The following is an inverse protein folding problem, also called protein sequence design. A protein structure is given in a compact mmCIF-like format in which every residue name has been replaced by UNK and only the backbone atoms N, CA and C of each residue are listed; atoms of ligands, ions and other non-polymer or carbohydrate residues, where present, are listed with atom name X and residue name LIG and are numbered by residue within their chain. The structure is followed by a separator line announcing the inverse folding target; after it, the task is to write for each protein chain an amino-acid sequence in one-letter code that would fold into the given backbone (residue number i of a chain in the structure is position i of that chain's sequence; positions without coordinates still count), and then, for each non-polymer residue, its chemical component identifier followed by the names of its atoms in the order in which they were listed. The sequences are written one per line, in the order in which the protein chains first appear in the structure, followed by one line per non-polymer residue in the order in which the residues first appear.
data_IF_053934904813
#
_entry.id   IF_053934904813
#
_cell.length_a   1.000
_cell.length_b   1.000
_cell.length_c   1.000
_cell.angle_alpha   90.00
_cell.angle_beta   90.00
_cell.angle_gamma   90.00
#
_symmetry.space_group_name_H-M   'P 1'
#
loop_
_entity.id
_entity.type
_entity.pdbx_description
1 polymer ?
#
# COMPACT_ATOMS: atom_id res chain seq x y z
N UNK A 1 12.93 -2.89 -6.50
CA UNK A 1 12.29 -1.91 -5.42
C UNK A 1 13.20 -0.61 -5.74
N UNK A 2 12.26 0.46 -5.56
CA UNK A 2 12.96 2.12 -5.17
C UNK A 2 14.02 1.89 -3.88
N UNK A 3 15.18 2.15 -3.70
CA UNK A 3 15.94 1.89 -3.19
C UNK A 3 15.46 2.91 -1.44
N UNK A 4 15.32 4.11 -1.31
CA UNK A 4 14.36 4.74 -0.44
C UNK A 4 13.56 4.01 0.31
N UNK A 5 12.42 3.46 -0.76
CA UNK A 5 11.68 2.67 -0.07
C UNK A 5 11.86 0.95 0.70
N UNK A 6 12.96 0.96 0.01
CA UNK A 6 13.95 0.00 1.01
C UNK A 6 14.64 0.36 2.16
N UNK A 7 15.03 1.42 2.20
CA UNK A 7 15.64 1.73 3.08
C UNK A 7 14.29 2.32 4.49
N UNK A 8 13.22 2.56 3.99
CA UNK A 8 12.09 3.16 5.02
C UNK A 8 11.72 1.41 5.05
N UNK A 9 11.29 0.44 4.74
CA UNK A 9 11.17 -0.52 4.83
C UNK A 9 12.01 -1.35 6.15
N UNK A 10 13.48 -1.35 6.21
CA UNK A 10 14.00 -2.00 7.27
C UNK A 10 13.92 -0.82 8.40
N UNK A 11 13.74 0.28 8.31
CA UNK A 11 13.66 1.29 8.99
C UNK A 11 12.30 1.36 10.15
N UNK A 12 11.14 0.93 9.03
CA UNK A 12 9.75 1.48 10.11
C UNK A 12 9.21 0.41 10.12
N UNK A 13 9.17 -0.74 9.27
CA UNK A 13 7.97 -1.99 9.23
C UNK A 13 7.93 -2.04 10.88
N UNK A 14 8.59 -2.26 11.99
CA UNK A 14 7.57 -2.45 12.99
C UNK A 14 6.73 -1.42 13.48
N UNK A 15 6.66 -0.21 13.39
CA UNK A 15 5.36 1.05 13.55
C UNK A 15 4.41 0.24 12.35
N UNK A 16 4.32 -0.24 11.45
CA UNK A 16 2.83 -0.76 10.32
C UNK A 16 2.30 -2.43 11.16
N UNK A 17 3.33 -3.08 11.76
CA UNK A 17 2.97 -4.42 12.64
C UNK A 17 2.66 -4.10 13.16
N UNK A 18 3.03 -3.06 14.54
CA UNK A 18 2.52 -2.29 15.57
C UNK A 18 1.27 -2.01 15.52
N UNK A 19 1.19 -1.30 14.23
CA UNK A 19 -0.55 -0.98 13.87
C UNK A 19 -1.47 -2.16 13.54
N UNK A 20 -0.95 -2.95 12.60
CA UNK A 20 -1.87 -4.20 12.95
C UNK A 20 -2.34 -5.19 13.92
N UNK A 21 -1.28 -5.16 14.61
CA UNK A 21 -1.36 -5.55 16.28
C UNK A 21 -2.38 -5.04 16.83
N UNK A 22 -2.40 -3.99 16.86
CA UNK A 22 -3.18 -3.25 17.53
C UNK A 22 -4.62 -2.30 17.15
N UNK A 23 -4.83 -2.64 15.98
CA UNK A 23 -5.89 -2.46 15.36
C UNK A 23 -7.14 -3.43 14.97
N UNK A 24 -8.53 -2.50 14.92
CA UNK A 24 -9.15 -4.16 14.13
C UNK A 24 -8.95 -4.39 12.54
N UNK A 25 -9.33 -5.44 12.13
CA UNK A 25 -8.84 -5.34 11.17
C UNK A 25 -10.20 -4.80 10.10
N UNK A 26 -11.07 -4.44 10.33
CA UNK A 26 -12.39 -3.47 9.52
C UNK A 26 -11.66 -2.38 9.73
N UNK A 27 -10.90 -1.85 10.15
CA UNK A 27 -10.33 -0.43 9.62
C UNK A 27 -9.11 -0.40 8.52
N UNK A 28 -8.86 -1.53 8.16
CA UNK A 28 -7.88 -1.84 7.20
C UNK A 28 -8.41 -2.98 6.33
N UNK A 29 -9.32 -2.90 6.06
CA UNK A 29 -10.38 -3.76 5.21
C UNK A 29 -10.10 -4.08 4.05
N UNK A 30 -9.58 -2.62 2.97
CA UNK A 30 -9.51 -2.65 1.53
C UNK A 30 -7.71 -2.71 1.32
N UNK A 31 -7.95 -3.24 0.19
CA UNK A 31 -6.22 -3.00 -0.53
C UNK A 31 -5.69 -1.19 -0.23
N UNK A 32 -6.49 -0.05 -0.39
CA UNK A 32 -6.26 1.33 -0.48
C UNK A 32 -6.00 1.58 0.96
N UNK A 33 -6.31 1.20 1.93
CA UNK A 33 -6.27 1.36 3.38
C UNK A 33 -4.64 0.86 3.86
N UNK A 34 -4.26 -0.69 3.30
CA UNK A 34 -3.30 -1.01 3.18
C UNK A 34 -2.45 0.09 2.66
N UNK A 35 -2.11 0.03 1.49
CA UNK A 35 -1.36 1.11 1.13
C UNK A 35 -1.10 2.70 1.51
N UNK A 36 -2.26 2.69 2.13
CA UNK A 36 -2.60 4.31 2.54
C UNK A 36 -1.10 3.83 3.94
N UNK A 37 -1.79 2.82 4.64
CA UNK A 37 -0.62 2.81 5.82
C UNK A 37 0.47 2.90 5.63
N UNK A 38 0.96 1.71 4.57
CA UNK A 38 2.39 1.29 4.41
C UNK A 38 2.86 2.64 4.07
N UNK A 39 2.51 3.92 3.42
CA UNK A 39 2.82 5.25 2.91
C UNK A 39 3.34 6.37 4.35
N UNK A 40 2.06 5.75 4.95
CA UNK A 40 1.98 7.10 6.26
C UNK A 40 3.20 6.18 7.65
N UNK A 41 2.88 5.23 7.66
CA UNK A 41 3.94 4.46 8.71
C UNK A 41 5.22 4.23 8.07
N UNK A 42 5.49 3.72 6.86
CA UNK A 42 6.78 3.49 6.26
C UNK A 42 7.79 4.51 5.66
N UNK A 43 6.99 4.87 4.49
CA UNK A 43 7.82 6.14 3.57
C UNK A 43 7.46 7.29 3.91
N UNK A 44 6.50 7.85 4.40
CA UNK A 44 6.43 9.44 4.79
C UNK A 44 7.20 9.62 5.80
N UNK A 45 8.46 8.85 6.86
CA UNK A 45 8.82 9.17 7.92
C UNK A 45 9.79 10.03 8.19
N UNK A 46 10.76 10.75 7.03
CA UNK A 46 11.48 10.94 6.71
C UNK A 46 12.11 12.99 6.05
N UNK A 47 10.61 12.57 5.53
CA UNK A 47 10.47 13.40 3.78
C UNK A 47 9.32 14.69 4.24
N UNK A 48 9.81 15.58 4.16
CA UNK A 48 9.12 17.23 4.60
C UNK A 48 8.47 17.25 3.38
N UNK A 49 8.58 16.77 2.51
CA UNK A 49 7.72 16.66 0.99
C UNK A 49 6.95 15.04 0.27
N UNK A 50 6.90 14.78 1.61
CA UNK A 50 6.20 13.18 1.76
C UNK A 50 4.84 12.80 0.67
N UNK A 51 4.64 11.44 0.24
CA UNK A 51 3.58 11.45 -0.66
C UNK A 51 2.11 11.66 0.53
N UNK A 52 1.51 12.36 -0.56
CA UNK A 52 -0.04 12.36 -0.17
C UNK A 52 -0.83 11.59 -0.29
N UNK A 53 -1.23 11.02 1.40
CA UNK A 53 -2.19 9.58 1.39
C UNK A 53 -3.35 9.92 1.70
N UNK A 54 -4.08 11.03 1.51
CA UNK A 54 -5.63 11.41 2.03
C UNK A 54 -6.39 12.05 0.42
N UNK A 55 -5.34 12.60 -0.33
CA UNK A 55 -5.96 12.39 -2.05
C UNK A 55 -5.12 12.00 -3.28
N UNK A 56 -4.70 10.27 -2.59
CA UNK A 56 -3.92 9.35 -3.73
C UNK A 56 -5.43 8.80 -4.55
N UNK A 57 -4.90 8.89 -5.90
CA UNK A 57 -6.06 7.98 -6.67
C UNK A 57 -6.45 6.77 -6.53
N UNK A 58 -6.95 6.09 -6.80
CA UNK A 58 -7.85 4.67 -6.87
C UNK A 58 -8.17 4.54 -8.24
N UNK A 59 -7.79 3.64 -9.28
CA UNK A 59 -8.25 3.07 -10.53
C UNK A 59 -8.75 1.61 -9.94
N UNK A 60 -9.79 1.77 -10.24
CA UNK A 60 -10.57 0.29 -10.49
C UNK A 60 -11.86 0.39 -10.99
N UNK A 61 -11.31 -0.55 -12.35
CA UNK A 61 -11.99 -1.00 -13.46
C UNK A 61 -13.04 -2.14 -13.25
N UNK A 62 -12.92 -2.90 -12.14
CA UNK A 62 -13.14 -4.41 -11.72
C UNK A 62 -14.45 -3.97 -11.18
N UNK A 63 -15.62 -5.19 -11.47
CA UNK A 63 -16.73 -5.32 -10.72
C UNK A 63 -17.15 -6.36 -9.76
N UNK A 64 -16.12 -7.48 -10.00
CA UNK A 64 -16.57 -8.69 -8.77
C UNK A 64 -14.68 -9.22 -8.47
N UNK A 65 -14.12 -9.13 -9.54
CA UNK A 65 -12.60 -9.56 -9.34
C UNK A 65 -12.13 -8.40 -10.25
N UNK A 66 -10.48 -8.01 -10.18
CA UNK A 66 -9.77 -6.90 -11.40
C UNK A 66 -8.68 -6.76 -10.58
N UNK A 67 -7.76 -5.08 -11.14
CA UNK A 67 -6.68 -4.96 -10.93
C UNK A 67 -7.41 -2.99 -10.44
N UNK A 68 -6.62 -3.53 -9.35
CA UNK A 68 -6.71 -1.56 -8.40
C UNK A 68 -5.24 -1.56 -8.77
N UNK A 69 -5.27 -0.30 -9.50
CA UNK A 69 -3.89 1.00 -9.43
C UNK A 69 -3.85 1.97 -8.38
N UNK A 70 -3.28 2.39 -7.54
CA UNK A 70 -3.18 3.33 -6.42
C UNK A 70 -1.58 3.87 -7.04
N UNK A 71 -1.91 5.04 -7.02
CA UNK A 71 -1.04 6.60 -7.51
C UNK A 71 -1.41 7.58 -6.74
N UNK A 72 0.37 7.91 -5.91
CA UNK A 72 0.48 8.74 -4.87
C UNK A 72 1.54 10.61 -5.63
N UNK A 73 1.40 11.47 -4.93
CA UNK A 73 2.23 11.98 -5.63
C UNK A 73 2.38 12.76 -4.25
N UNK A 74 4.13 13.33 -4.58
CA UNK A 74 4.74 14.37 -3.18
C UNK A 74 4.11 15.05 -3.19
N UNK A 75 3.99 15.95 -2.06
CA UNK A 75 3.15 16.84 -1.09
C UNK A 75 3.92 18.15 -1.83
N UNK A 76 3.83 18.18 -2.91
CA UNK A 76 4.42 19.62 -3.57
C UNK A 76 3.60 20.27 -4.48
N UNK A 77 3.97 21.57 -4.74
CA UNK A 77 2.92 22.38 -4.90
C UNK A 77 2.73 22.19 -6.87
N UNK A 78 3.54 21.71 -7.70
CA UNK A 78 3.35 21.37 -8.55
C UNK A 78 3.90 20.16 -8.68
N UNK A 79 3.54 18.95 -8.62
CA UNK A 79 4.27 17.84 -9.37
C UNK A 79 4.68 17.45 -10.75
N UNK A 80 5.34 16.91 -11.13
CA UNK A 80 6.03 16.40 -12.32
C UNK A 80 5.49 14.74 -12.70
N UNK A 81 6.00 14.05 -13.68
CA UNK A 81 5.81 13.02 -14.04
C UNK A 81 6.57 11.94 -12.34
N UNK A 82 7.80 12.95 -12.55
CA UNK A 82 8.39 11.87 -11.74
C UNK A 82 8.18 12.12 -10.06
N UNK A 83 7.36 12.72 -9.65
CA UNK A 83 6.53 12.93 -8.47
C UNK A 83 5.61 12.21 -7.86
N UNK A 84 5.27 10.83 -8.85
CA UNK A 84 4.37 10.58 -8.93
C UNK A 84 4.96 8.56 -8.98
N UNK A 85 4.06 8.34 -7.94
CA UNK A 85 4.43 6.65 -7.60
C UNK A 85 3.39 5.93 -7.94
N UNK A 86 2.88 4.90 -8.42
CA UNK A 86 1.89 4.14 -8.51
C UNK A 86 2.38 2.37 -7.94
N UNK A 87 1.36 1.62 -7.30
CA UNK A 87 1.34 -0.04 -7.37
C UNK A 87 0.00 -0.29 -7.78
N UNK A 88 0.29 -2.04 -8.12
CA UNK A 88 -0.86 -2.02 -8.15
C UNK A 88 -1.06 -3.52 -7.38
N UNK A 89 -2.48 -4.23 -7.48
CA UNK A 89 -2.86 -4.95 -7.10
C UNK A 89 -3.78 -6.04 -7.72
N UNK A 90 -3.61 -7.43 -8.01
CA UNK A 90 -4.94 -7.88 -7.95
C UNK A 90 -5.86 -8.77 -7.33
N UNK A 91 -7.10 -8.53 -7.44
CA UNK A 91 -8.26 -8.60 -6.26
C UNK A 91 -9.14 -9.70 -6.83
N UNK A 92 -9.86 -10.30 -5.87
CA UNK A 92 -10.47 -11.68 -6.15
C UNK A 92 -11.57 -11.50 -5.74
N UNK A 93 -13.18 -12.64 -6.11
CA UNK A 93 -14.11 -12.39 -5.59
C UNK A 93 -14.91 -13.64 -4.76
N UNK A 94 -13.13 -14.12 -4.15
CA UNK A 94 -13.13 -15.12 -3.23
C UNK A 94 -11.93 -15.13 -2.50
N UNK A 95 -11.85 -15.56 -0.74
CA UNK A 95 -10.57 -16.03 -0.10
C UNK A 95 -9.74 -16.75 -1.01
N UNK A 96 -10.21 -17.86 -1.89
CA UNK A 96 -9.12 -18.48 -2.70
C UNK A 96 -8.73 -17.28 -3.64
N UNK A 97 -9.33 -16.50 -4.35
CA UNK A 97 -8.44 -15.99 -4.92
C UNK A 97 -8.04 -14.26 -4.74
N UNK A 98 -8.38 -13.84 -3.58
CA UNK A 98 -7.73 -12.63 -3.24
C UNK A 98 -7.58 -12.85 -1.64
N UNK A 99 -5.85 -12.23 -1.84
CA UNK A 99 -5.27 -12.33 -0.82
C UNK A 99 -5.25 -11.69 0.63
N UNK A 100 -5.85 -10.51 0.59
CA UNK A 100 -6.68 -9.71 1.75
C UNK A 100 -8.12 -10.10 1.93
N UNK A 101 -8.83 -10.88 1.16
CA UNK A 101 -9.86 -11.98 2.15
C UNK A 101 -9.01 -12.89 2.60
N UNK A 102 -8.45 -13.62 1.94
CA UNK A 102 -8.36 -14.78 2.75
C UNK A 102 -7.11 -14.79 4.11
N UNK A 103 -6.55 -13.43 4.37
CA UNK A 103 -6.05 -12.87 5.35
C UNK A 103 -7.19 -12.52 6.56
N UNK A 104 -8.06 -11.86 6.35
CA UNK A 104 -9.01 -11.35 6.63
C UNK A 104 -9.45 -12.20 7.28
N UNK A 105 -9.98 -13.29 6.68
CA UNK A 105 -10.81 -14.53 7.13
C UNK A 105 -12.51 -14.54 7.22
N UNK A 106 -12.71 -13.06 6.73
CA UNK A 106 -14.46 -11.93 7.37
C UNK A 106 -14.36 -12.16 8.98
N UNK A 107 -12.86 -11.87 9.53
CA UNK A 107 -13.25 -11.35 11.03
C UNK A 107 -12.71 -10.25 10.96
N UNK A 108 -14.11 -9.47 11.83
CA UNK A 108 -13.99 -7.67 11.53
C UNK A 108 -12.84 -7.64 12.97
N UNK A 109 -12.50 -8.71 13.99
CA UNK A 109 -11.64 -8.45 14.99
C UNK A 109 -9.97 -8.05 15.29
N UNK A 110 -9.48 -8.34 16.29
CA UNK A 110 -7.82 -7.72 16.22
C UNK A 110 -7.58 -9.28 15.68
N UNK A 111 -6.13 -8.95 14.59
CA UNK A 111 -5.75 -10.21 13.99
C UNK A 111 -4.66 -11.12 15.18
N UNK A 112 -4.76 -12.61 14.62
CA UNK A 112 -3.65 -12.97 15.39
C UNK A 112 -1.94 -13.16 14.63
N UNK A 113 -1.39 -13.67 15.43
CA UNK A 113 0.44 -13.64 14.90
C UNK A 113 0.12 -13.91 12.99
N UNK A 114 -0.61 -14.75 12.81
CA UNK A 114 0.06 -15.63 11.46
C UNK A 114 -0.91 -14.45 10.43
N UNK A 115 -1.91 -13.79 11.22
CA UNK A 115 -2.43 -12.69 9.94
C UNK A 115 -1.68 -11.68 10.36
N UNK A 116 -1.09 -11.31 11.12
CA UNK A 116 0.07 -9.99 11.36
C UNK A 116 1.06 -9.84 9.93
N UNK A 117 1.70 -11.52 10.65
CA UNK A 117 2.85 -11.54 9.23
C UNK A 117 2.04 -11.55 7.63
N UNK A 118 1.28 -12.23 7.51
CA UNK A 118 0.72 -12.46 6.31
C UNK A 118 0.12 -10.87 5.79
N UNK A 119 -0.16 -9.93 6.79
CA UNK A 119 -0.22 -8.70 6.24
C UNK A 119 0.79 -7.68 6.23
N UNK A 120 1.94 -8.39 6.80
CA UNK A 120 3.12 -7.82 6.89
C UNK A 120 3.80 -8.21 5.29
N UNK A 121 3.79 -9.45 5.30
CA UNK A 121 3.73 -10.16 3.83
C UNK A 121 2.60 -9.59 2.66
N UNK A 122 1.47 -9.13 3.03
CA UNK A 122 0.74 -7.78 1.84
C UNK A 122 1.71 -6.58 1.43
N UNK A 123 1.56 -6.07 2.55
CA UNK A 123 2.35 -4.94 2.43
C UNK A 123 3.85 -4.87 1.89
N UNK A 124 4.64 -5.50 2.18
CA UNK A 124 5.73 -5.64 1.38
C UNK A 124 5.98 -6.05 0.10
N UNK A 125 4.32 -6.90 -0.56
CA UNK A 125 4.08 -7.37 -1.85
C UNK A 125 4.09 -6.08 -2.74
N UNK A 126 3.34 -5.03 -2.49
CA UNK A 126 2.88 -3.96 -2.41
C UNK A 126 3.87 -3.16 -3.08
N UNK A 127 4.52 -2.88 -1.86
CA UNK A 127 5.87 -1.86 -1.57
C UNK A 127 6.40 -2.11 -2.90
N UNK A 128 6.96 -3.85 -2.93
CA UNK A 128 7.75 -3.76 -3.81
C UNK A 128 7.77 -3.80 -5.45
N UNK A 129 6.23 -3.65 -6.01
CA UNK A 129 5.72 -3.31 -7.15
C UNK A 129 5.74 -1.81 -7.29
N UNK A 130 5.77 -0.80 -5.76
CA UNK A 130 5.96 0.22 -5.96
C UNK A 130 7.21 0.78 -7.23
N UNK A 131 6.76 1.65 -8.36
CA UNK A 131 7.03 2.23 -9.53
C UNK A 131 7.13 4.05 -9.70
N UNK A 132 8.05 4.32 -10.11
CA UNK A 132 7.63 6.22 -10.35
C UNK A 132 7.25 6.12 -11.56
N UNK A 133 6.49 6.89 -11.90
CA UNK A 133 5.95 7.26 -13.18
C UNK A 133 7.26 7.76 -13.63
N UNK A 134 7.69 7.43 -15.38
CA UNK A 134 9.35 8.22 -16.06
C UNK A 134 8.29 9.00 -17.11
N UNK A 135 9.38 10.04 -17.65
CA UNK A 135 9.13 10.56 -18.50
C UNK A 135 9.94 9.84 -19.90
N UNK A 136 9.07 9.73 -21.08
CA UNK A 136 9.54 9.17 -22.05
C UNK A 136 10.38 10.19 -22.74
N UNK A 137 11.54 9.99 -23.02
CA UNK A 137 12.97 10.29 -23.44
C UNK A 137 12.07 10.46 -24.99
N UNK A 138 11.59 11.64 -25.67
CA UNK A 138 11.12 11.71 -26.67
C UNK A 138 12.70 11.59 -27.91
N UNK A 139 13.63 11.45 -28.24
CA UNK A 139 14.51 11.08 -29.23
C UNK A 139 14.32 12.09 -30.61
#
# INVERSE_FOLDING_TARGET
MIAEFVDGWYRYKDELEDYFRNTPQKEYSKYSDIVKLLFEKVINQEDDYGFDTENFLVIDDGHYQGTQIFIFHKNVCQPNIEDYVYTDTYYGSCSYCDTLQRIHNYEDGYPNEEQINSYMQLALNLLQKCKYFEEEESD
#
